data_IF_789446721959
#
_entry.id   IF_789446721959
#
_cell.length_a   1.000
_cell.length_b   1.000
_cell.length_c   1.000
_cell.angle_alpha   90.00
_cell.angle_beta   90.00
_cell.angle_gamma   90.00
#
_symmetry.space_group_name_H-M   'P 1'
#
loop_
_entity.id
_entity.type
_entity.pdbx_description
1 polymer ?
#
# COMPACT_ATOMS: atom_id res chain seq x y z
N UNK A 1 33.58 13.02 -16.38
CA UNK A 1 32.22 12.20 -15.92
C UNK A 1 30.94 13.38 -16.39
N UNK A 2 30.45 12.99 -17.27
CA UNK A 2 29.43 13.67 -17.75
C UNK A 2 28.12 13.65 -17.09
N UNK A 3 27.30 14.76 -16.74
CA UNK A 3 26.26 14.80 -15.92
C UNK A 3 24.88 13.90 -16.33
N UNK A 4 25.12 13.43 -17.59
CA UNK A 4 24.17 12.22 -18.14
C UNK A 4 24.54 11.35 -17.24
N UNK A 5 25.73 10.98 -17.19
CA UNK A 5 26.11 9.19 -16.63
C UNK A 5 25.47 9.32 -15.17
N UNK A 6 25.78 10.57 -14.92
CA UNK A 6 25.01 10.74 -13.23
C UNK A 6 23.75 10.77 -12.89
N UNK A 7 23.08 11.23 -13.82
CA UNK A 7 21.60 11.03 -14.13
C UNK A 7 20.99 9.68 -13.95
N UNK A 8 22.07 8.89 -15.22
CA UNK A 8 21.52 7.45 -15.34
C UNK A 8 21.72 6.87 -14.08
N UNK A 9 22.49 7.05 -13.35
CA UNK A 9 22.60 5.92 -12.21
C UNK A 9 21.89 6.44 -11.01
N UNK A 10 21.29 7.64 -11.15
CA UNK A 10 20.50 8.19 -9.90
C UNK A 10 19.05 7.60 -10.55
N UNK A 11 18.76 7.26 -11.93
CA UNK A 11 17.43 7.02 -12.13
C UNK A 11 17.64 5.32 -11.87
N UNK A 12 18.81 4.87 -12.37
CA UNK A 12 18.86 3.14 -11.93
C UNK A 12 18.38 2.90 -10.38
N UNK A 13 19.42 3.64 -8.97
CA UNK A 13 18.75 3.60 -8.28
C UNK A 13 17.55 4.17 -7.47
N UNK A 14 16.69 5.17 -8.52
CA UNK A 14 15.16 5.11 -8.42
C UNK A 14 14.94 4.10 -8.68
N UNK A 15 14.82 3.47 -9.44
CA UNK A 15 14.11 1.96 -10.18
C UNK A 15 14.20 0.62 -9.30
N UNK A 16 15.73 0.51 -8.93
CA UNK A 16 15.66 -0.45 -7.86
C UNK A 16 15.17 -0.03 -6.51
N UNK A 17 14.90 1.05 -6.10
CA UNK A 17 14.09 1.51 -4.79
C UNK A 17 12.60 0.79 -4.98
N UNK A 18 12.02 1.46 -6.30
CA UNK A 18 11.21 1.22 -6.86
C UNK A 18 10.44 -0.33 -7.53
N UNK A 19 11.27 -0.77 -7.65
CA UNK A 19 11.22 -2.44 -7.37
C UNK A 19 11.23 -2.74 -5.91
N UNK A 20 12.15 -2.76 -4.87
CA UNK A 20 11.34 -2.86 -3.65
C UNK A 20 10.26 -2.74 -3.02
N UNK A 21 10.19 -1.12 -3.44
CA UNK A 21 8.65 -0.51 -2.50
C UNK A 21 7.30 -1.52 -3.60
N UNK A 22 7.56 -2.04 -4.32
CA UNK A 22 6.85 -2.71 -5.30
C UNK A 22 6.60 -3.84 -4.63
N UNK A 23 7.48 -4.51 -4.64
CA UNK A 23 7.65 -5.87 -3.73
C UNK A 23 7.37 -5.76 -2.15
N UNK A 24 7.43 -5.04 -1.67
CA UNK A 24 6.50 -4.53 0.02
C UNK A 24 5.36 -4.51 -0.21
N UNK A 25 4.92 -3.80 -1.23
CA UNK A 25 3.61 -3.06 -1.70
C UNK A 25 2.88 -4.78 -1.39
N UNK A 26 3.15 -5.80 -2.51
CA UNK A 26 2.73 -6.79 -2.91
C UNK A 26 2.85 -7.87 -1.76
N UNK A 27 3.56 -7.45 -0.79
CA UNK A 27 3.93 -8.23 0.14
C UNK A 27 2.99 -8.25 0.82
N UNK A 28 2.29 -6.90 1.37
CA UNK A 28 1.35 -6.58 2.28
C UNK A 28 0.03 -6.36 1.85
N UNK A 29 -0.13 -6.49 0.26
CA UNK A 29 -1.46 -6.98 -0.43
C UNK A 29 -1.98 -8.17 0.19
N UNK A 30 -0.47 -9.14 -0.22
CA UNK A 30 -1.25 -10.67 -0.06
C UNK A 30 -1.49 -10.96 1.03
N UNK A 31 -0.50 -10.31 1.93
CA UNK A 31 -0.88 -10.74 4.05
C UNK A 31 -2.21 -9.94 4.37
N UNK A 32 -3.14 -9.04 3.51
CA UNK A 32 -4.16 -8.71 3.82
C UNK A 32 -5.27 -9.41 3.37
N UNK A 33 -4.73 -10.08 2.01
CA UNK A 33 -6.01 -11.20 1.25
C UNK A 33 -5.84 -12.07 2.66
N UNK A 34 -4.73 -12.80 2.38
CA UNK A 34 -4.96 -13.76 3.66
C UNK A 34 -5.50 -13.35 4.60
N UNK A 35 -5.31 -12.32 5.43
CA UNK A 35 -5.83 -12.03 6.72
C UNK A 35 -7.37 -11.84 6.25
N UNK A 36 -7.84 -11.35 5.14
CA UNK A 36 -9.39 -11.39 4.79
C UNK A 36 -10.65 -12.22 4.17
N UNK A 37 -9.76 -13.55 3.88
CA UNK A 37 -9.90 -14.93 3.83
C UNK A 37 -10.30 -15.65 5.04
N UNK A 38 -8.86 -15.75 5.96
CA UNK A 38 -9.31 -16.15 6.97
C UNK A 38 -10.47 -15.63 8.17
N UNK A 39 -10.47 -13.98 7.82
CA UNK A 39 -11.37 -13.73 8.76
C UNK A 39 -13.20 -13.76 8.17
N UNK A 40 -12.67 -13.72 6.90
CA UNK A 40 -14.00 -13.99 6.20
C UNK A 40 -14.73 -15.12 6.37
N UNK A 41 -13.87 -16.28 6.71
CA UNK A 41 -14.12 -17.86 6.80
C UNK A 41 -14.54 -18.10 8.50
N UNK A 42 -13.72 -17.40 9.30
CA UNK A 42 -14.09 -17.33 10.69
C UNK A 42 -14.83 -16.45 11.21
N UNK A 43 -15.32 -15.09 11.08
CA UNK A 43 -16.19 -14.22 11.59
C UNK A 43 -17.14 -13.55 11.27
N UNK A 44 -17.13 -12.97 9.99
CA UNK A 44 -17.60 -12.39 8.81
C UNK A 44 -18.47 -12.84 7.76
N UNK A 45 -19.76 -13.98 8.07
CA UNK A 45 -20.57 -14.29 6.72
C UNK A 45 -20.43 -13.45 5.50
N UNK A 46 -20.17 -12.01 5.37
CA UNK A 46 -20.63 -11.33 4.20
C UNK A 46 -19.11 -10.07 4.60
N UNK A 47 -18.37 -10.34 3.74
CA UNK A 47 -17.15 -8.90 3.20
C UNK A 47 -18.01 -8.15 1.76
N UNK A 48 -18.27 -7.23 1.69
CA UNK A 48 -18.46 -6.73 0.62
C UNK A 48 -16.75 -6.83 -0.03
N UNK A 49 -16.89 -7.55 -1.12
CA UNK A 49 -15.46 -7.68 -2.17
C UNK A 49 -15.04 -6.29 -2.45
N UNK A 50 -16.38 -5.44 -2.51
CA UNK A 50 -15.92 -4.13 -3.10
C UNK A 50 -15.08 -3.22 -2.00
N UNK A 51 -15.34 -3.51 -0.39
CA UNK A 51 -15.01 -2.45 0.41
C UNK A 51 -13.45 -3.45 1.16
N UNK A 52 -13.77 -4.54 0.83
CA UNK A 52 -12.19 -5.28 1.26
C UNK A 52 -10.98 -4.84 -0.23
N UNK A 53 -11.82 -4.55 -1.14
CA UNK A 53 -10.61 -4.64 -2.36
C UNK A 53 -10.49 -3.55 -2.45
N UNK A 54 -10.76 -2.20 -2.01
CA UNK A 54 -10.35 -1.07 -1.48
C UNK A 54 -9.37 -0.94 -1.14
N UNK A 55 -9.66 -1.58 0.46
CA UNK A 55 -8.61 -1.47 1.58
C UNK A 55 -7.86 -2.33 1.49
N UNK A 56 -7.44 -3.23 0.64
CA UNK A 56 -6.29 -3.83 0.34
C UNK A 56 -5.57 -2.75 -0.86
N UNK A 57 -6.18 -2.00 -1.63
CA UNK A 57 -5.41 -1.26 -2.70
C UNK A 57 -4.82 -0.33 -1.95
N UNK A 58 -5.69 0.12 -1.13
CA UNK A 58 -5.06 1.48 -0.38
C UNK A 58 -3.77 0.76 0.33
N UNK A 59 -3.63 -0.11 1.63
CA UNK A 59 -3.20 -0.81 1.97
C UNK A 59 -1.69 -0.86 1.02
N UNK A 60 -1.87 -1.59 0.02
CA UNK A 60 -0.71 -1.61 -0.58
C UNK A 60 -0.53 -0.86 -1.18
N UNK A 61 -0.98 0.06 -2.10
CA UNK A 61 -0.35 1.42 -2.71
C UNK A 61 0.60 2.71 -1.52
N UNK A 62 -0.64 2.75 -0.13
CA UNK A 62 0.02 3.31 0.60
C UNK A 62 1.36 3.27 1.34
N UNK A 63 1.46 1.53 1.38
CA UNK A 63 3.03 0.71 1.60
C UNK A 63 3.93 1.33 0.98
N UNK A 64 4.02 1.01 -0.99
CA UNK A 64 4.69 1.17 -1.94
C UNK A 64 5.02 2.74 -1.86
N UNK A 65 4.01 3.94 -1.06
CA UNK A 65 4.46 5.32 -1.42
C UNK A 65 5.38 5.59 0.26
N UNK A 66 5.16 4.81 0.88
CA UNK A 66 5.96 5.18 2.57
C UNK A 66 7.60 4.71 2.15
N UNK A 67 7.60 3.27 1.42
CA UNK A 67 8.84 2.94 1.05
C UNK A 67 9.63 3.78 0.35
N UNK A 68 8.58 4.21 -0.57
CA UNK A 68 9.51 5.28 -1.84
C UNK A 68 9.72 6.27 -1.19
N UNK A 69 8.81 7.04 -0.07
CA UNK A 69 9.52 8.04 0.91
C UNK A 69 10.32 7.66 0.98
N UNK A 70 11.00 7.00 2.17
CA UNK A 70 11.99 6.71 3.44
C UNK A 70 13.23 7.21 2.20
N UNK A 71 12.99 6.24 0.68
CA UNK A 71 14.33 6.13 0.28
C UNK A 71 14.29 7.75 -0.78
N UNK A 72 13.42 8.42 -1.55
CA UNK A 72 13.31 9.64 -1.81
C UNK A 72 13.03 10.67 -1.30
N UNK A 73 12.97 10.91 0.21
CA UNK A 73 12.73 11.99 1.00
C UNK A 73 12.07 13.00 0.32
N UNK A 74 11.34 12.72 -0.53
CA UNK A 74 10.02 13.69 -1.36
C UNK A 74 8.67 13.84 -0.62
N UNK A 75 8.28 15.08 -0.13
CA UNK A 75 7.42 15.03 1.24
C UNK A 75 6.35 14.93 0.23
N UNK A 76 5.99 14.98 -1.25
CA UNK A 76 4.87 14.32 -1.89
C UNK A 76 4.48 13.01 -2.08
N UNK A 77 5.45 12.46 -1.55
CA UNK A 77 5.08 10.51 -1.54
C UNK A 77 4.56 10.51 -0.47
N UNK A 78 4.86 11.71 0.72
CA UNK A 78 4.48 11.11 2.09
C UNK A 78 3.44 11.39 2.14
N UNK A 79 2.94 12.34 1.68
CA UNK A 79 1.49 13.01 1.61
C UNK A 79 0.28 11.84 1.23
N UNK A 80 0.38 11.18 0.04
CA UNK A 80 -0.13 10.51 -0.56
C UNK A 80 0.09 9.16 0.13
N UNK A 81 1.34 8.43 0.78
CA UNK A 81 1.06 7.52 1.26
C UNK A 81 0.34 7.44 2.96
N UNK A 82 0.35 8.72 3.18
CA UNK A 82 -0.65 9.29 4.59
C UNK A 82 -2.04 9.45 4.16
N UNK A 83 -2.50 9.73 2.80
CA UNK A 83 -3.26 9.86 2.59
C UNK A 83 -3.92 8.05 2.04
N UNK A 84 -3.38 7.48 1.50
CA UNK A 84 -3.56 6.06 1.27
C UNK A 84 -3.81 5.21 2.43
N UNK A 85 -3.11 5.70 3.72
CA UNK A 85 -2.88 4.63 5.15
C UNK A 85 -4.15 5.49 5.29
N UNK A 86 -4.94 6.58 6.05
CA UNK A 86 -6.16 6.81 6.24
C UNK A 86 -7.31 6.71 5.29
N UNK A 87 -7.10 6.54 3.97
CA UNK A 87 -8.27 5.91 3.00
C UNK A 87 -8.71 4.49 3.66
N UNK A 88 -7.49 3.59 3.90
CA UNK A 88 -7.15 2.17 4.09
C UNK A 88 -7.65 1.75 5.78
N UNK A 89 -7.88 2.86 6.56
CA UNK A 89 -7.85 2.90 7.54
C UNK A 89 -9.66 3.02 7.75
N UNK A 90 -10.08 4.22 7.13
CA UNK A 90 -11.82 4.36 6.83
C UNK A 90 -12.39 3.56 6.31
N UNK A 91 -11.77 2.43 5.34
CA UNK A 91 -12.61 1.26 4.75
C UNK A 91 -12.37 0.40 5.80
N UNK A 92 -11.57 0.33 6.80
CA UNK A 92 -11.62 -0.79 7.61
C UNK A 92 -12.28 -1.07 8.56
N UNK A 93 -12.85 0.27 9.42
CA UNK A 93 -14.23 0.84 10.53
C UNK A 93 -15.17 0.37 9.18
N UNK A 94 -15.19 1.06 8.58
CA UNK A 94 -16.25 0.47 7.89
C UNK A 94 -16.95 -0.67 7.46
N UNK A 95 -16.06 -1.59 6.93
CA UNK A 95 -16.20 -3.13 7.32
C UNK A 95 -16.28 -3.45 8.88
N UNK A 96 -15.89 -3.11 9.95
CA UNK A 96 -16.18 -3.29 11.47
C UNK A 96 -17.46 -3.15 11.44
N UNK A 97 -17.65 -1.49 11.43
CA UNK A 97 -19.16 -1.26 11.45
C UNK A 97 -20.04 -2.10 11.02
N UNK A 98 -20.36 -2.11 9.28
CA UNK A 98 -20.90 -2.84 8.95
C UNK A 98 -21.50 -4.57 9.25
N UNK A 99 -20.01 -4.93 10.03
CA UNK A 99 -20.40 -6.31 10.11
C UNK A 99 -20.10 -6.65 12.00
N UNK A 100 -20.67 -5.79 12.58
CA UNK A 100 -21.13 -5.72 13.98
C UNK A 100 -22.90 -4.98 13.72
N UNK A 101 -22.94 -4.33 13.03
CA UNK A 101 -24.57 -3.68 13.07
C UNK A 101 -25.51 -4.94 12.00
#
# INVERSE_FOLDING_TARGET
>A
MSQQENKGKLDERELAVFGKASRIGMLVGGLLCVALVLLSEFVFNMPELALAGWMVYFAMQGSSNLVMYQHLRSRSKLMYGMIDVVCAAAFAVAMVLKAVA
#
